data_IF_931241842057
#
_entry.id   IF_931241842057
#
_cell.length_a   1.000
_cell.length_b   1.000
_cell.length_c   1.000
_cell.angle_alpha   90.00
_cell.angle_beta   90.00
_cell.angle_gamma   90.00
#
_symmetry.space_group_name_H-M   'P 1'
#
loop_
_entity.id
_entity.type
_entity.pdbx_description
1 polymer ?
#
# COMPACT_ATOMS: atom_id res chain seq x y z
N UNK A 1 11.13 7.21 2.16
CA UNK A 1 11.74 6.63 0.51
C UNK A 1 10.54 7.99 -0.23
N UNK A 2 11.69 8.88 -0.74
CA UNK A 2 10.81 9.83 -1.68
C UNK A 2 10.31 9.15 -3.45
N UNK A 3 9.22 9.17 -3.54
CA UNK A 3 8.67 8.60 -5.07
C UNK A 3 9.51 9.50 -5.95
N UNK A 4 10.31 8.78 -7.09
CA UNK A 4 10.78 9.31 -8.07
C UNK A 4 10.49 8.50 -9.66
N UNK A 5 9.78 7.25 -9.53
CA UNK A 5 9.06 6.71 -10.60
C UNK A 5 8.31 7.31 -11.75
N UNK A 6 6.94 8.14 -10.87
CA UNK A 6 5.93 9.21 -11.31
C UNK A 6 6.27 10.44 -11.82
N UNK A 7 6.31 10.26 -13.27
CA UNK A 7 6.94 11.29 -13.93
C UNK A 7 6.01 12.65 -13.68
N UNK A 8 4.69 12.45 -13.01
CA UNK A 8 3.76 13.82 -12.57
C UNK A 8 4.00 14.25 -11.00
N UNK A 9 5.03 13.46 -10.29
CA UNK A 9 4.81 14.04 -8.79
C UNK A 9 6.52 14.32 -8.74
N UNK A 10 7.28 13.21 -9.95
CA UNK A 10 8.72 13.12 -9.20
C UNK A 10 9.25 14.49 -8.92
N UNK A 11 9.14 15.62 -9.40
CA UNK A 11 9.59 16.91 -8.95
C UNK A 11 9.13 17.36 -7.65
N UNK A 12 8.39 16.87 -6.73
CA UNK A 12 7.52 17.59 -5.84
C UNK A 12 8.27 16.35 -4.51
N UNK A 13 9.26 15.42 -4.88
CA UNK A 13 9.91 15.06 -4.10
C UNK A 13 9.26 13.99 -2.96
N UNK A 14 8.02 14.36 -2.49
CA UNK A 14 6.89 13.81 -1.76
C UNK A 14 7.19 12.46 -1.24
N UNK A 15 7.32 11.73 -0.20
CA UNK A 15 7.74 10.86 0.76
C UNK A 15 6.44 9.68 0.30
N UNK A 16 6.55 8.83 0.46
CA UNK A 16 5.89 7.51 -0.17
C UNK A 16 4.04 7.21 0.04
N UNK A 17 3.88 7.58 1.49
CA UNK A 17 2.71 7.72 2.24
C UNK A 17 1.57 9.39 1.45
N UNK A 18 2.80 10.25 1.32
CA UNK A 18 2.72 11.59 0.82
C UNK A 18 1.75 11.58 -0.56
N UNK A 19 2.69 10.95 -1.43
CA UNK A 19 2.52 10.53 -2.50
C UNK A 19 1.33 9.80 -3.24
N UNK A 20 1.12 8.71 -2.40
CA UNK A 20 -0.08 7.91 -2.26
C UNK A 20 -1.25 8.78 -1.86
N UNK A 21 -1.48 9.84 -0.92
CA UNK A 21 -2.61 10.64 -0.81
C UNK A 21 -2.36 11.29 -1.86
N UNK A 22 -1.90 12.25 -2.27
CA UNK A 22 -1.83 13.26 -3.27
C UNK A 22 -2.33 12.89 -4.10
N UNK A 23 -1.82 11.39 -5.07
CA UNK A 23 -2.30 11.02 -6.22
C UNK A 23 -3.73 10.31 -6.27
N UNK A 24 -3.86 9.51 -5.01
CA UNK A 24 -5.50 9.00 -5.08
C UNK A 24 -6.47 10.55 -5.48
N UNK A 25 -5.93 11.45 -4.65
CA UNK A 25 -6.91 13.09 -4.62
C UNK A 25 -7.00 13.21 -6.18
N UNK A 26 -5.58 13.45 -6.58
CA UNK A 26 -6.10 14.15 -7.91
C UNK A 26 -6.47 12.78 -8.92
N UNK A 27 -6.63 11.45 -8.93
CA UNK A 27 -7.09 10.67 -9.32
C UNK A 27 -8.88 10.31 -9.04
N UNK A 28 -8.72 11.57 -7.73
CA UNK A 28 -10.39 11.06 -7.04
C UNK A 28 -11.36 12.05 -8.24
N UNK A 29 -12.90 11.15 -8.06
CA UNK A 29 -13.66 11.90 -9.18
C UNK A 29 -14.08 13.47 -8.21
N UNK A 30 -14.29 14.77 -9.00
CA UNK A 30 -14.99 15.85 -8.40
C UNK A 30 -16.42 15.41 -7.62
N UNK A 31 -16.35 16.58 -5.95
CA UNK A 31 -17.14 15.79 -5.49
C UNK A 31 -17.01 14.44 -4.28
N UNK A 32 -16.03 14.00 -4.99
CA UNK A 32 -15.67 12.29 -4.75
C UNK A 32 -15.06 12.36 -3.04
N UNK A 33 -15.18 11.15 -2.13
CA UNK A 33 -14.77 11.23 -1.11
C UNK A 33 -13.08 10.78 -0.72
N UNK A 34 -12.29 10.28 0.10
CA UNK A 34 -11.51 9.49 0.40
C UNK A 34 -10.78 9.60 2.13
N UNK A 35 -10.66 8.48 2.34
CA UNK A 35 -10.14 7.99 3.34
C UNK A 35 -8.80 7.67 3.65
N UNK A 36 -8.04 7.85 4.24
CA UNK A 36 -6.41 7.13 4.23
C UNK A 36 -5.94 7.16 5.79
N UNK A 37 -5.25 5.98 6.10
CA UNK A 37 -4.46 5.61 7.32
C UNK A 37 -3.22 5.83 6.48
N UNK A 38 -2.68 6.87 7.81
CA UNK A 38 -1.06 7.02 7.93
C UNK A 38 -0.50 7.98 8.52
N UNK A 39 0.43 7.74 8.93
CA UNK A 39 1.50 7.91 10.26
C UNK A 39 1.52 9.32 10.22
N UNK A 40 1.14 9.79 11.71
CA UNK A 40 1.13 11.11 12.38
C UNK A 40 1.88 11.86 11.27
N UNK A 41 3.14 11.53 11.02
CA UNK A 41 4.35 12.12 10.31
C UNK A 41 4.27 13.08 8.84
N UNK A 42 2.62 12.91 8.74
CA UNK A 42 1.59 13.35 7.02
C UNK A 42 1.21 14.85 7.83
N UNK A 43 0.80 14.65 8.59
CA UNK A 43 -0.03 16.21 8.98
C UNK A 43 0.95 16.73 9.78
N UNK A 44 1.83 16.17 10.93
CA UNK A 44 2.60 17.09 11.85
C UNK A 44 3.92 17.47 11.17
N UNK A 45 4.77 17.15 10.37
CA UNK A 45 5.67 17.33 9.74
C UNK A 45 5.59 18.78 9.10
N UNK A 46 7.12 19.49 9.29
CA UNK A 46 7.31 20.88 9.42
C UNK A 46 6.87 21.37 7.77
N UNK A 47 7.41 20.20 6.52
CA UNK A 47 7.58 20.43 5.36
C UNK A 47 5.84 20.31 4.71
N UNK A 48 5.06 21.27 4.61
CA UNK A 48 3.79 21.33 4.20
C UNK A 48 3.31 20.95 2.90
N UNK A 49 4.36 20.91 1.91
CA UNK A 49 4.49 20.82 0.53
C UNK A 49 3.47 19.71 -0.02
N UNK A 50 3.47 18.47 0.48
CA UNK A 50 2.58 17.96 0.48
C UNK A 50 0.90 17.68 0.63
N UNK A 51 0.68 18.66 1.70
CA UNK A 51 -0.76 18.91 2.43
C UNK A 51 -1.06 20.37 1.52
N UNK A 52 -0.20 21.26 1.29
CA UNK A 52 -0.53 22.43 0.15
C UNK A 52 -0.87 22.14 -1.23
N UNK A 53 -0.06 20.71 -1.69
CA UNK A 53 -0.45 20.37 -3.10
C UNK A 53 -1.91 19.26 -2.68
N UNK A 54 -2.49 18.69 -2.33
CA UNK A 54 -3.74 18.10 -1.49
C UNK A 54 -4.46 19.24 -0.92
N UNK A 55 -4.74 20.17 -0.78
CA UNK A 55 -5.13 21.80 -0.61
C UNK A 55 -5.67 22.24 -1.96
N UNK A 56 -4.67 21.82 -2.78
CA UNK A 56 -5.55 22.65 -4.18
C UNK A 56 -6.38 21.73 -4.70
N UNK A 57 -6.52 20.69 -4.35
CA UNK A 57 -7.53 20.28 -5.18
C UNK A 57 -8.81 19.49 -4.28
N UNK A 58 -8.70 19.40 -2.84
CA UNK A 58 -9.37 18.34 -1.98
C UNK A 58 -9.66 19.82 -0.38
N UNK A 59 -10.77 19.44 -0.08
CA UNK A 59 -10.71 20.05 1.30
C UNK A 59 -10.72 18.77 2.50
N UNK A 60 -10.36 19.23 3.50
CA UNK A 60 -9.77 18.59 4.74
C UNK A 60 -11.60 18.25 5.40
N UNK A 61 -11.88 17.13 5.93
CA UNK A 61 -12.98 16.95 6.17
C UNK A 61 -13.30 16.53 7.52
N UNK A 62 -12.27 15.91 7.89
CA UNK A 62 -12.04 15.16 8.88
C UNK A 62 -10.30 14.71 9.15
N UNK A 63 -9.80 14.77 10.14
CA UNK A 63 -8.83 13.73 10.54
C UNK A 63 -9.12 13.44 12.32
N UNK A 64 -8.68 11.97 12.57
CA UNK A 64 -8.86 11.47 13.74
C UNK A 64 -7.15 10.60 13.85
N UNK A 65 -6.89 11.29 15.16
CA UNK A 65 -5.19 10.41 15.91
C UNK A 65 -6.08 9.68 16.40
N UNK A 66 -5.31 8.35 16.15
CA UNK A 66 -5.27 7.10 17.44
C UNK A 66 -3.82 7.14 18.26
N UNK A 67 -4.23 5.96 19.55
CA UNK A 67 -3.20 6.23 20.22
C UNK A 67 -1.69 5.09 19.57
N UNK A 68 -1.04 5.72 20.27
CA UNK A 68 -0.02 4.28 20.21
C UNK A 68 -0.46 3.19 21.05
N UNK A 69 0.03 1.78 20.27
CA UNK A 69 0.15 0.92 20.57
C UNK A 69 -1.90 0.01 19.63
N UNK A 70 -2.54 0.87 18.63
CA UNK A 70 -3.59 0.83 18.07
C UNK A 70 -3.54 -0.21 16.88
N UNK A 71 -1.78 -0.27 16.56
CA UNK A 71 -1.56 -1.30 15.10
C UNK A 71 -0.83 -2.83 16.58
N UNK A 72 -0.68 -2.41 17.69
CA UNK A 72 0.61 -3.67 18.08
C UNK A 72 -0.01 -5.03 17.82
N UNK A 73 -1.36 -5.91 18.43
CA UNK A 73 -1.67 -6.68 17.93
C UNK A 73 -1.61 -7.53 16.86
N UNK A 74 -2.01 -6.77 15.52
CA UNK A 74 -1.91 -7.12 14.13
C UNK A 74 -1.00 -6.91 13.55
N UNK A 75 0.14 -5.43 13.70
CA UNK A 75 1.14 -5.19 13.08
C UNK A 75 2.63 -5.15 13.62
N UNK A 76 2.23 -5.24 14.98
CA UNK A 76 3.72 -5.24 15.68
C UNK A 76 4.31 -4.26 15.82
N UNK A 77 3.60 -3.09 15.99
CA UNK A 77 3.73 -0.86 15.76
C UNK A 77 3.05 -0.49 16.41
N UNK A 78 3.71 0.44 17.30
CA UNK A 78 3.54 0.97 18.09
C UNK A 78 3.56 2.91 17.18
N UNK A 79 4.03 2.54 16.06
CA UNK A 79 3.77 4.06 15.63
C UNK A 79 2.51 5.00 15.48
N UNK A 80 2.00 6.07 16.09
CA UNK A 80 1.00 6.80 15.97
C UNK A 80 0.63 6.95 14.25
N UNK A 81 -0.85 7.02 14.54
CA UNK A 81 -1.44 7.24 12.86
C UNK A 81 -2.59 8.04 13.15
N UNK A 82 -3.08 8.22 11.91
CA UNK A 82 -3.90 9.58 11.64
C UNK A 82 -4.76 8.80 10.49
N UNK A 83 -6.15 8.74 10.58
CA UNK A 83 -7.35 8.63 9.72
C UNK A 83 -7.78 9.97 9.41
N UNK A 84 -7.46 10.06 7.92
CA UNK A 84 -7.21 11.23 7.40
C UNK A 84 -8.71 11.31 6.16
N UNK A 85 -9.56 11.88 6.39
CA UNK A 85 -11.24 12.40 5.85
C UNK A 85 -10.76 13.79 4.44
N UNK A 86 -10.63 13.45 2.96
CA UNK A 86 -11.09 14.42 1.95
C UNK A 86 -12.34 14.00 1.50
N UNK A 87 -12.51 16.00 0.66
CA UNK A 87 -13.81 15.56 0.07
C UNK A 87 -13.02 16.51 -1.34
N UNK A 88 -12.83 15.51 -2.47
CA UNK A 88 -12.03 16.90 -3.71
C UNK A 88 -12.98 17.75 -4.30
N UNK A 89 -12.93 19.22 -3.98
CA UNK A 89 -13.88 19.78 -4.45
C UNK A 89 -13.82 19.97 -6.14
N UNK A 90 -15.17 20.36 -6.70
CA UNK A 90 -15.50 20.61 -7.76
C UNK A 90 -15.11 21.75 -8.34
N UNK A 91 -15.04 21.70 -9.96
CA UNK A 91 -14.63 22.79 -10.82
C UNK A 91 -15.30 24.33 -10.37
N UNK A 92 -14.68 25.16 -9.53
CA UNK A 92 -14.78 26.34 -9.24
C UNK A 92 -15.47 26.32 -7.73
N UNK A 93 -15.60 25.55 -7.13
CA UNK A 93 -15.69 25.75 -6.18
C UNK A 93 -14.33 26.39 -4.85
N UNK A 94 -14.50 27.33 -4.11
CA UNK A 94 -13.84 27.90 -3.32
C UNK A 94 -13.34 26.65 -2.27
N UNK A 95 -11.75 27.05 -2.02
CA UNK A 95 -11.56 26.06 -1.28
C UNK A 95 -12.32 26.20 -0.06
N UNK A 96 -12.25 25.34 0.96
CA UNK A 96 -12.31 25.44 2.21
C UNK A 96 -11.44 25.43 3.30
N UNK A 97 -11.41 25.42 4.82
CA UNK A 97 -10.60 25.55 5.60
C UNK A 97 -8.97 24.92 5.20
N UNK A 98 -8.27 25.81 5.31
CA UNK A 98 -6.47 26.09 4.59
C UNK A 98 -5.47 25.59 6.12
N UNK A 99 -6.03 26.03 7.02
CA UNK A 99 -5.81 26.24 8.60
C UNK A 99 -4.44 25.22 8.86
N UNK A 100 -5.39 24.12 8.67
CA UNK A 100 -4.52 22.53 8.61
C UNK A 100 -3.40 22.49 8.39
N UNK A 101 -2.59 23.06 6.56
CA UNK A 101 -1.78 23.65 6.75
C UNK A 101 -0.18 23.60 7.88
N UNK A 102 -0.84 24.35 8.63
CA UNK A 102 0.21 24.85 9.18
C UNK A 102 -0.27 23.98 10.39
N UNK A 103 1.16 24.26 12.03
CA UNK A 103 1.30 23.19 13.09
C UNK A 103 1.03 23.95 13.94
N UNK A 104 0.62 23.93 15.15
CA UNK A 104 0.52 24.80 16.30
C UNK A 104 1.40 24.18 17.54
N UNK A 105 1.55 24.90 18.66
CA UNK A 105 2.13 24.47 20.01
C UNK A 105 0.91 23.44 20.48
N UNK A 106 0.72 22.48 21.04
CA UNK A 106 0.29 21.84 22.00
C UNK A 106 1.00 22.09 23.70
N UNK A 107 0.37 21.79 24.63
CA UNK A 107 1.64 21.60 26.29
C UNK A 107 0.25 20.38 26.48
N UNK A 108 1.63 19.64 26.91
CA UNK A 108 0.61 18.43 27.91
C UNK A 108 -0.17 19.05 29.29
N UNK A 109 -0.83 18.51 29.96
CA UNK A 109 -2.03 19.31 30.74
C UNK A 109 -0.96 20.05 32.03
N UNK A 110 -0.07 18.70 32.26
CA UNK A 110 0.59 18.51 33.59
C UNK A 110 2.05 18.15 33.60
N UNK A 111 2.96 18.98 32.85
CA UNK A 111 4.08 19.30 32.80
C UNK A 111 5.41 20.42 32.06
N UNK A 112 6.57 20.99 33.04
CA UNK A 112 7.14 21.73 32.28
C UNK A 112 7.83 21.30 30.89
N UNK A 113 7.19 20.34 30.57
CA UNK A 113 7.71 19.88 29.27
C UNK A 113 7.71 20.74 28.22
N UNK A 114 8.15 20.82 27.23
CA UNK A 114 8.75 21.27 25.65
C UNK A 114 7.83 21.13 24.93
N UNK A 115 7.08 22.29 24.35
CA UNK A 115 5.90 22.41 23.30
C UNK A 115 5.95 21.37 22.38
N UNK A 116 4.59 20.92 22.30
CA UNK A 116 4.56 19.87 21.29
C UNK A 116 4.21 19.91 19.96
N UNK A 117 4.64 20.34 18.81
CA UNK A 117 4.27 20.95 17.63
C UNK A 117 3.88 19.64 17.18
N UNK A 118 1.97 20.37 16.95
CA UNK A 118 0.80 19.11 16.19
C UNK A 118 0.30 19.40 15.02
N UNK A 119 0.14 19.00 14.19
CA UNK A 119 -0.87 19.57 12.95
C UNK A 119 -1.97 20.22 13.74
N UNK A 120 -2.44 22.21 12.71
CA UNK A 120 -3.71 22.83 13.60
C UNK A 120 -4.79 22.29 13.69
N UNK A 121 -5.28 21.28 12.91
CA UNK A 121 -6.26 20.57 12.56
C UNK A 121 -6.34 19.75 14.23
N UNK A 122 -5.68 19.01 14.83
CA UNK A 122 -5.17 18.78 15.48
C UNK A 122 -5.27 19.33 17.08
N UNK A 123 -4.68 20.07 17.16
CA UNK A 123 -4.39 21.42 17.92
C UNK A 123 -6.52 21.99 18.73
N UNK A 124 -6.96 22.00 17.53
CA UNK A 124 -8.36 23.02 17.33
C UNK A 124 -9.32 21.76 17.08
N UNK A 125 -9.12 20.29 17.40
CA UNK A 125 -10.05 19.66 17.44
C UNK A 125 -9.35 18.34 18.66
N UNK A 126 -9.27 18.49 19.74
CA UNK A 126 -9.29 17.61 20.52
C UNK A 126 -10.02 16.44 20.64
N UNK A 127 -11.06 16.52 20.61
CA UNK A 127 -12.21 15.67 20.04
C UNK A 127 -11.72 13.99 19.36
N UNK A 128 -10.84 14.77 18.24
CA UNK A 128 -10.52 13.67 17.46
C UNK A 128 -8.97 13.27 17.32
N UNK A 129 -8.48 13.55 18.60
CA UNK A 129 -7.64 12.91 19.18
C UNK A 129 -7.21 12.31 20.18
N UNK A 130 -7.54 10.49 19.91
CA UNK A 130 -7.97 9.71 20.92
C UNK A 130 -7.09 9.10 21.73
N UNK A 131 -6.36 10.38 22.45
CA UNK A 131 -4.94 9.73 23.16
C UNK A 131 -4.71 11.03 23.77
N UNK A 132 -3.37 10.92 24.79
CA UNK A 132 -2.87 12.22 24.86
C UNK A 132 -1.32 12.61 23.84
N UNK A 133 -1.21 14.26 23.50
CA UNK A 133 -0.36 14.10 23.37
C UNK A 133 1.36 14.11 23.90
N UNK A 134 2.10 12.99 23.43
CA UNK A 134 3.57 13.22 24.53
C UNK A 134 4.58 13.18 23.65
N UNK A 135 5.71 13.06 24.28
CA UNK A 135 6.98 13.07 23.79
C UNK A 135 8.07 11.77 24.27
N UNK A 136 7.96 10.72 23.69
CA UNK A 136 8.30 9.63 24.33
C UNK A 136 10.11 9.66 23.72
N UNK A 137 10.73 8.63 24.46
CA UNK A 137 12.44 8.83 23.97
C UNK A 137 12.24 7.60 23.58
N UNK A 138 13.27 7.69 22.35
CA UNK A 138 13.37 6.36 21.38
C UNK A 138 14.97 6.16 21.33
N UNK A 139 15.11 4.86 20.69
CA UNK A 139 17.03 4.49 20.05
C UNK A 139 17.84 6.00 19.61
N UNK A 140 16.76 6.94 18.97
CA UNK A 140 16.99 7.93 17.85
C UNK A 140 16.37 9.12 18.46
N UNK A 141 16.70 9.09 19.53
CA UNK A 141 16.30 10.13 20.49
C UNK A 141 14.60 10.56 20.72
N UNK A 142 14.25 11.93 20.86
CA UNK A 142 12.90 12.19 21.61
C UNK A 142 11.99 11.95 20.35
N UNK A 143 11.03 11.09 20.49
CA UNK A 143 9.98 11.55 19.14
C UNK A 143 8.22 11.42 19.88
N UNK A 144 7.48 12.17 19.06
CA UNK A 144 6.35 12.54 19.04
C UNK A 144 5.61 10.75 19.82
N UNK A 145 4.59 11.09 20.49
CA UNK A 145 3.33 10.00 20.64
C UNK A 145 2.46 10.19 20.88
N UNK A 146 1.17 9.36 20.61
CA UNK A 146 -0.16 9.73 21.68
C UNK A 146 -0.41 8.71 22.60
N UNK A 147 -0.58 9.12 23.46
CA UNK A 147 -0.66 7.85 24.84
C UNK A 147 -2.52 7.92 24.85
N UNK A 148 -2.69 6.85 25.10
CA UNK A 148 -4.10 6.36 25.33
C UNK A 148 -4.70 7.03 26.34
N UNK A 149 -5.39 7.16 26.35
CA UNK A 149 -6.53 7.61 27.72
C UNK A 149 -6.43 6.68 28.63
N UNK A 150 -6.33 6.23 29.63
CA UNK A 150 -6.81 5.37 30.95
C UNK A 150 -8.29 4.60 30.92
N UNK A 151 -8.61 3.44 30.41
CA UNK A 151 -10.01 3.52 30.86
C UNK A 151 -10.93 3.46 29.89
N UNK A 152 -10.38 3.88 28.69
CA UNK A 152 -10.47 3.97 27.42
C UNK A 152 -10.64 2.73 26.31
N UNK A 153 -11.66 2.43 25.57
CA UNK A 153 -11.69 1.31 25.22
C UNK A 153 -11.62 2.25 23.81
N UNK A 154 -10.70 1.92 22.43
CA UNK A 154 -10.32 2.60 21.45
C UNK A 154 -11.50 1.74 20.13
N UNK A 155 -12.05 0.93 20.91
CA UNK A 155 -13.50 0.24 20.08
C UNK A 155 -14.53 0.95 20.27
N UNK A 156 -14.51 1.46 21.39
CA UNK A 156 -15.51 2.63 21.87
C UNK A 156 -15.40 4.16 21.32
N UNK A 157 -14.12 4.48 21.55
CA UNK A 157 -13.68 5.57 21.49
C UNK A 157 -13.53 6.28 19.78
N UNK A 158 -13.20 5.45 18.72
CA UNK A 158 -13.47 5.27 17.53
C UNK A 158 -14.61 5.21 16.72
N UNK A 159 -16.03 4.72 16.82
CA UNK A 159 -17.27 5.52 16.51
C UNK A 159 -17.59 6.33 16.89
N UNK A 160 -17.46 6.78 18.08
CA UNK A 160 -17.89 7.84 18.77
C UNK A 160 -17.13 9.05 18.04
N UNK A 161 -15.99 9.05 17.72
CA UNK A 161 -15.49 9.94 17.03
C UNK A 161 -15.55 10.20 15.40
N UNK A 162 -16.25 8.83 14.62
CA UNK A 162 -17.03 9.00 13.75
C UNK A 162 -18.26 9.62 13.72
N UNK A 163 -18.72 9.24 14.14
CA UNK A 163 -20.51 10.02 14.67
C UNK A 163 -20.68 11.48 14.70
N UNK A 164 -19.09 12.14 15.06
CA UNK A 164 -19.03 13.51 15.09
C UNK A 164 -18.54 14.17 13.16
N UNK A 165 -18.42 13.45 12.01
CA UNK A 165 -18.17 13.61 10.95
C UNK A 165 -19.26 14.20 10.65
N UNK A 166 -18.97 15.11 9.79
CA UNK A 166 -20.50 15.63 8.66
C UNK A 166 -20.88 14.85 7.86
N UNK A 167 -22.42 15.50 8.06
CA UNK A 167 -23.34 14.10 7.47
C UNK A 167 -23.34 14.82 6.05
N UNK A 168 -24.14 13.77 4.96
CA UNK A 168 -24.54 14.08 3.81
C UNK A 168 -23.75 14.98 2.83
N UNK A 169 -22.35 14.81 3.26
CA UNK A 169 -20.92 15.64 2.35
C UNK A 169 -20.87 15.28 1.31
N UNK A 170 -21.59 13.78 0.40
CA UNK A 170 -21.25 13.08 -0.63
C UNK A 170 -22.35 13.76 -1.54
N UNK A 171 -22.15 14.13 -2.79
CA UNK A 171 -22.93 15.41 -3.41
C UNK A 171 -22.51 14.82 -5.40
N UNK A 172 -21.97 13.40 -5.29
CA UNK A 172 -21.64 12.42 -6.57
C UNK A 172 -22.53 12.42 -7.04
N UNK A 173 -23.21 12.20 -8.30
CA UNK A 173 -24.18 11.44 -9.10
C UNK A 173 -23.42 10.28 -9.09
N UNK A 174 -24.42 8.97 -8.79
CA UNK A 174 -23.68 7.70 -9.14
C UNK A 174 -23.62 7.70 -10.60
N UNK A 175 -22.46 7.46 -11.29
CA UNK A 175 -21.96 7.15 -12.49
C UNK A 175 -22.07 5.97 -12.23
N UNK A 176 -22.44 5.08 -13.22
CA UNK A 176 -22.56 3.65 -13.64
C UNK A 176 -20.97 3.34 -13.59
N UNK A 177 -20.82 2.52 -12.83
CA UNK A 177 -18.89 1.83 -13.12
C UNK A 177 -19.23 1.05 -13.95
N UNK A 178 -18.48 1.96 -15.11
CA UNK A 178 -18.42 0.52 -16.57
C UNK A 178 -17.38 -0.62 -16.06
N UNK A 179 -18.06 -1.66 -15.61
CA UNK A 179 -17.18 -2.40 -15.67
C UNK A 179 -16.38 -3.09 -17.12
N UNK A 180 -16.83 -2.68 -18.19
CA UNK A 180 -16.06 -2.78 -19.30
C UNK A 180 -15.01 -2.14 -19.95
N UNK A 181 -15.07 -0.57 -19.04
CA UNK A 181 -14.41 0.33 -20.16
C UNK A 181 -13.08 0.74 -19.30
N UNK A 182 -12.14 0.10 -18.29
CA UNK A 182 -11.43 0.11 -17.48
C UNK A 182 -9.83 -0.29 -19.05
N UNK A 183 -10.56 -0.70 -19.98
CA UNK A 183 -8.97 -0.51 -20.81
C UNK A 183 -8.76 1.31 -20.80
N UNK A 184 -7.76 1.15 -19.64
CA UNK A 184 -7.49 2.61 -19.45
C UNK A 184 -6.17 2.49 -20.51
N UNK A 185 -6.57 2.68 -21.63
CA UNK A 185 -5.51 3.43 -22.45
C UNK A 185 -4.02 3.89 -21.63
N UNK A 186 -3.08 3.20 -21.99
CA UNK A 186 -1.82 3.30 -21.74
C UNK A 186 -0.81 1.77 -20.97
N UNK A 187 -1.51 1.00 -20.60
CA UNK A 187 -1.12 -0.19 -20.16
C UNK A 187 -0.92 -1.17 -21.85
N UNK A 188 0.46 -0.55 -22.93
CA UNK A 188 -0.13 -1.75 -23.81
C UNK A 188 -0.27 -2.82 -23.58
N UNK A 189 -1.39 -3.46 -24.63
CA UNK A 189 -1.73 -4.82 -24.77
C UNK A 189 -0.31 -5.72 -24.76
N UNK A 190 0.32 -6.38 -23.04
CA UNK A 190 1.56 -7.22 -22.64
C UNK A 190 0.81 -8.35 -23.94
N UNK A 191 1.16 -9.28 -24.11
CA UNK A 191 0.92 -10.67 -24.52
C UNK A 191 0.91 -11.54 -23.37
N UNK A 192 -0.41 -12.10 -23.40
CA UNK A 192 -0.91 -13.08 -21.93
C UNK A 192 0.44 -13.81 -21.16
N UNK A 193 1.43 -14.18 -21.11
CA UNK A 193 2.79 -14.87 -21.07
C UNK A 193 4.06 -13.89 -20.82
N UNK A 194 4.06 -12.52 -20.76
CA UNK A 194 5.31 -12.06 -20.08
C UNK A 194 4.89 -10.61 -19.15
N UNK A 195 6.06 -10.99 -18.18
CA UNK A 195 5.45 -10.35 -16.94
C UNK A 195 6.13 -8.55 -17.36
N UNK A 196 4.99 -7.76 -17.69
CA UNK A 196 4.79 -6.54 -17.67
C UNK A 196 6.25 -5.92 -17.08
N UNK A 197 7.55 -5.34 -16.94
CA UNK A 197 8.06 -5.34 -16.18
C UNK A 197 7.95 -3.55 -15.90
N UNK A 198 7.96 -3.23 -14.13
CA UNK A 198 7.33 -2.15 -13.64
C UNK A 198 8.32 -1.03 -13.72
N UNK A 199 7.83 -0.38 -14.05
CA UNK A 199 8.73 1.35 -13.95
C UNK A 199 9.50 1.29 -12.51
N UNK A 200 10.78 1.62 -13.16
CA UNK A 200 12.34 1.56 -12.20
C UNK A 200 12.56 -0.14 -12.41
N UNK A 201 12.15 -1.03 -12.81
CA UNK A 201 12.32 -2.19 -12.70
C UNK A 201 13.66 -2.59 -13.48
N UNK A 202 14.55 -3.34 -13.04
CA UNK A 202 15.63 -3.84 -13.68
C UNK A 202 15.31 -5.08 -14.68
N UNK A 203 16.15 -5.33 -15.88
CA UNK A 203 15.98 -6.25 -16.81
C UNK A 203 16.94 -7.30 -17.62
N UNK A 204 17.25 -8.07 -17.94
CA UNK A 204 18.23 -8.46 -18.82
C UNK A 204 17.43 -8.73 -19.94
N UNK A 205 17.98 -7.96 -21.10
CA UNK A 205 17.50 -8.11 -22.67
C UNK A 205 17.79 -9.30 -23.54
N UNK A 206 17.13 -9.47 -24.36
CA UNK A 206 17.63 -10.92 -25.18
C UNK A 206 19.70 -10.59 -25.42
N UNK A 207 19.82 -9.75 -25.53
CA UNK A 207 21.08 -9.04 -26.07
C UNK A 207 22.22 -9.10 -25.28
N UNK A 208 21.84 -9.63 -24.18
CA UNK A 208 22.34 -9.35 -22.87
C UNK A 208 22.39 -8.16 -21.92
N UNK A 209 21.84 -6.89 -22.65
CA UNK A 209 21.93 -5.59 -22.21
C UNK A 209 21.67 -5.61 -20.93
N UNK A 210 21.93 -4.87 -19.75
CA UNK A 210 21.07 -4.66 -18.42
C UNK A 210 20.66 -3.43 -18.69
N UNK A 211 19.19 -3.52 -18.26
CA UNK A 211 18.21 -2.32 -18.98
C UNK A 211 17.16 -2.12 -17.60
N UNK A 212 16.74 -0.92 -17.66
CA UNK A 212 15.88 -0.20 -16.74
C UNK A 212 14.52 0.38 -17.38
N UNK A 213 13.26 -0.18 -16.92
CA UNK A 213 12.12 0.53 -17.16
C UNK A 213 11.92 2.03 -16.32
N UNK A 214 11.90 3.35 -17.94
CA UNK A 214 12.02 4.91 -17.10
C UNK A 214 11.54 5.21 -18.39
N UNK A 215 10.52 5.86 -17.25
CA UNK A 215 9.27 6.67 -18.62
C UNK A 215 7.78 5.58 -19.21
N UNK A 216 8.02 4.21 -18.74
CA UNK A 216 7.23 3.64 -19.58
C UNK A 216 8.21 2.84 -20.63
N UNK A 217 9.35 3.04 -20.87
CA UNK A 217 10.33 2.43 -22.01
C UNK A 217 11.64 1.68 -21.22
N UNK A 218 11.67 0.93 -21.92
CA UNK A 218 13.02 0.55 -21.62
C UNK A 218 14.12 1.04 -21.48
N UNK A 219 15.02 1.62 -21.08
CA UNK A 219 16.33 2.50 -21.46
C UNK A 219 17.35 1.43 -21.16
N UNK A 220 18.90 1.19 -21.75
CA UNK A 220 20.04 0.83 -21.61
C UNK A 220 21.09 1.44 -20.35
N UNK A 221 21.18 0.69 -19.28
CA UNK A 221 22.05 0.99 -18.22
C UNK A 221 23.43 1.74 -18.57
N UNK A 222 23.62 2.99 -19.12
CA UNK A 222 25.09 3.12 -19.48
C UNK A 222 26.07 2.54 -18.58
N UNK A 223 27.10 1.55 -18.67
CA UNK A 223 28.16 1.71 -17.64
C UNK A 223 28.86 2.80 -17.88
N UNK A 224 29.49 3.17 -16.79
CA UNK A 224 31.10 3.72 -16.61
C UNK A 224 32.18 3.91 -17.57
N UNK A 225 32.78 4.42 -18.25
CA UNK A 225 34.00 4.15 -18.66
C UNK A 225 35.12 4.99 -18.43
N UNK A 226 35.91 4.04 -17.76
CA UNK A 226 37.11 4.97 -16.67
C UNK A 226 36.97 5.99 -15.60
N UNK A 227 37.31 7.28 -15.53
CA UNK A 227 37.12 8.29 -14.96
C UNK A 227 35.74 9.06 -14.50
N UNK A 228 34.90 8.28 -16.06
CA UNK A 228 34.35 9.38 -15.92
C UNK A 228 33.01 9.77 -15.22
N UNK A 229 32.34 10.73 -15.07
CA UNK A 229 31.36 10.56 -13.73
C UNK A 229 29.72 10.08 -14.42
N UNK A 230 29.61 9.71 -15.73
CA UNK A 230 28.26 9.79 -16.07
C UNK A 230 28.40 7.86 -16.04
N UNK A 231 27.39 7.41 -15.78
CA UNK A 231 26.69 5.97 -15.71
C UNK A 231 27.21 5.38 -14.60
N UNK A 232 26.97 3.99 -14.66
CA UNK A 232 27.04 3.11 -13.36
C UNK A 232 28.54 2.21 -12.84
N UNK A 233 28.68 2.45 -11.79
CA UNK A 233 29.86 1.72 -11.38
C UNK A 233 29.52 0.54 -12.10
N UNK A 234 30.91 -0.27 -12.87
CA UNK A 234 30.95 -1.99 -12.97
C UNK A 234 30.60 -2.58 -11.90
N UNK A 235 30.98 -2.36 -10.73
CA UNK A 235 30.62 -2.88 -9.48
C UNK A 235 29.02 -3.37 -9.21
N UNK A 236 28.49 -2.01 -9.79
CA UNK A 236 26.68 -1.39 -9.46
C UNK A 236 26.22 -2.79 -10.13
N UNK A 237 26.73 -2.49 -11.73
CA UNK A 237 25.72 -3.01 -12.68
C UNK A 237 25.91 -4.77 -12.37
N UNK A 238 27.54 -4.84 -11.91
CA UNK A 238 27.42 -6.30 -11.54
C UNK A 238 26.68 -7.04 -10.31
N UNK A 239 26.22 -5.90 -9.35
CA UNK A 239 25.09 -6.16 -8.42
C UNK A 239 23.70 -6.26 -8.94
N UNK A 240 23.44 -5.22 -9.52
CA UNK A 240 22.18 -5.36 -9.95
C UNK A 240 22.05 -6.52 -10.78
N UNK A 241 22.90 -7.03 -11.96
CA UNK A 241 22.50 -8.32 -12.93
C UNK A 241 22.67 -9.41 -11.97
N UNK A 242 22.76 -9.73 -10.62
CA UNK A 242 22.97 -10.80 -9.86
C UNK A 242 21.91 -10.24 -8.77
N UNK A 243 20.93 -9.64 -8.40
CA UNK A 243 19.79 -9.57 -7.81
C UNK A 243 18.85 -9.23 -9.00
N UNK A 244 18.69 -9.33 -10.05
CA UNK A 244 17.52 -10.03 -10.44
C UNK A 244 17.40 -11.06 -10.95
N UNK A 245 17.78 -12.00 -11.24
CA UNK A 245 17.20 -13.30 -10.99
C UNK A 245 16.99 -14.00 -9.20
N UNK A 246 17.27 -13.35 -8.23
CA UNK A 246 16.95 -13.53 -7.23
C UNK A 246 15.75 -13.02 -6.90
N UNK A 247 15.57 -11.44 -7.34
CA UNK A 247 14.09 -10.94 -7.58
C UNK A 247 12.78 -12.21 -8.43
N UNK A 248 13.54 -12.64 -9.23
CA UNK A 248 12.54 -12.95 -10.36
C UNK A 248 12.30 -14.49 -9.33
N UNK A 249 12.99 -15.11 -8.94
CA UNK A 249 12.83 -16.21 -8.33
C UNK A 249 11.93 -16.00 -7.11
N UNK A 250 12.48 -15.26 -6.19
CA UNK A 250 11.24 -15.01 -5.31
C UNK A 250 9.65 -14.17 -5.31
N UNK A 251 9.54 -13.74 -6.53
CA UNK A 251 8.09 -13.57 -7.26
C UNK A 251 7.79 -14.84 -7.80
N UNK A 252 8.33 -15.99 -8.34
CA UNK A 252 8.27 -16.93 -9.04
C UNK A 252 7.40 -18.03 -7.94
N UNK A 253 8.31 -17.77 -6.46
CA UNK A 253 7.91 -18.66 -5.41
C UNK A 253 6.87 -17.95 -4.77
N UNK A 254 6.24 -16.68 -4.73
CA UNK A 254 5.61 -16.36 -3.86
C UNK A 254 3.97 -16.32 -4.99
N UNK A 255 4.38 -15.95 -6.58
CA UNK A 255 3.19 -16.70 -7.56
C UNK A 255 2.87 -18.00 -7.18
N UNK A 256 3.61 -18.97 -7.19
CA UNK A 256 2.99 -20.63 -7.21
C UNK A 256 2.12 -20.35 -5.66
N UNK A 257 2.97 -19.89 -4.73
CA UNK A 257 2.41 -20.15 -3.41
C UNK A 257 0.99 -19.24 -3.23
N UNK A 258 0.21 -17.75 -3.63
CA UNK A 258 -0.59 -17.95 -4.05
C UNK A 258 -1.40 -18.41 -4.73
N UNK A 259 -1.33 -19.32 -6.10
CA UNK A 259 -1.90 -19.77 -7.23
C UNK A 259 -2.53 -21.47 -6.49
N UNK A 260 -1.57 -21.83 -5.10
CA UNK A 260 -1.32 -23.17 -4.64
C UNK A 260 -1.13 -24.11 -5.47
N UNK A 261 0.11 -23.48 -6.51
CA UNK A 261 0.80 -24.71 -7.16
C UNK A 261 2.31 -25.39 -6.38
N UNK A 262 3.09 -26.14 -7.12
CA UNK A 262 3.84 -26.57 -6.72
C UNK A 262 5.42 -25.52 -6.64
N UNK A 263 5.92 -25.12 -5.50
CA UNK A 263 7.11 -23.85 -5.64
C UNK A 263 7.90 -24.63 -5.45
N UNK A 264 8.16 -25.88 -5.05
CA UNK A 264 9.60 -26.42 -4.73
C UNK A 264 10.79 -25.94 -5.76
N UNK A 265 10.32 -26.54 -6.92
CA UNK A 265 11.18 -25.90 -8.41
C UNK A 265 12.27 -24.43 -8.06
N UNK A 266 11.02 -23.63 -7.66
CA UNK A 266 11.25 -21.67 -7.62
C UNK A 266 12.11 -21.83 -6.36
N UNK A 267 11.81 -22.07 -5.53
CA UNK A 267 12.54 -22.22 -4.15
C UNK A 267 13.76 -22.81 -4.68
N UNK A 268 14.27 -23.55 -5.13
CA UNK A 268 15.73 -24.38 -5.59
C UNK A 268 16.39 -23.37 -6.47
N UNK A 269 15.82 -22.66 -7.65
CA UNK A 269 16.35 -21.27 -8.47
C UNK A 269 16.76 -20.02 -7.36
N UNK A 270 15.86 -19.71 -6.61
CA UNK A 270 16.27 -19.16 -5.46
C UNK A 270 17.20 -19.15 -4.79
N UNK A 271 17.78 -20.28 -4.24
CA UNK A 271 18.64 -20.94 -3.41
C UNK A 271 20.01 -20.45 -4.44
N UNK A 272 20.18 -21.11 -5.63
CA UNK A 272 21.09 -20.91 -6.55
C UNK A 272 21.54 -19.59 -6.52
N UNK A 273 20.54 -19.06 -6.96
CA UNK A 273 20.60 -17.39 -7.17
C UNK A 273 21.31 -16.52 -5.88
N UNK A 274 20.65 -17.00 -4.67
CA UNK A 274 21.22 -16.43 -3.80
C UNK A 274 22.77 -17.01 -3.15
N UNK A 275 22.73 -17.89 -2.95
CA UNK A 275 24.20 -18.60 -2.81
C UNK A 275 25.23 -17.89 -3.96
N UNK A 276 24.91 -18.00 -4.94
CA UNK A 276 26.11 -16.97 -6.41
C UNK A 276 25.90 -15.79 -6.15
N UNK A 277 24.87 -15.01 -5.36
CA UNK A 277 24.99 -13.68 -4.83
C UNK A 277 26.12 -13.80 -3.92
N UNK A 278 25.65 -14.43 -2.87
CA UNK A 278 26.72 -13.70 -1.30
C UNK A 278 27.74 -14.45 -1.41
N UNK A 279 28.23 -15.52 -2.40
CA UNK A 279 29.16 -15.98 -2.73
C UNK A 279 30.35 -14.69 -3.42
N UNK A 280 29.80 -13.86 -4.16
CA UNK A 280 30.48 -13.00 -4.82
C UNK A 280 30.56 -11.42 -4.11
N UNK A 281 29.60 -10.97 -3.75
CA UNK A 281 29.43 -10.14 -2.99
C UNK A 281 29.00 -9.61 -1.07
N UNK A 282 28.63 -10.80 -0.86
CA UNK A 282 28.60 -11.00 0.58
C UNK A 282 26.80 -11.14 0.72
N UNK A 283 26.39 -10.69 2.41
CA UNK A 283 25.09 -10.81 2.55
C UNK A 283 24.25 -9.43 1.43
N UNK A 284 23.08 -10.03 1.02
CA UNK A 284 21.98 -8.86 0.35
C UNK A 284 22.18 -7.89 1.45
N UNK A 285 21.81 -7.92 2.17
CA UNK A 285 21.79 -7.04 3.65
C UNK A 285 22.84 -5.79 4.62
N UNK A 286 23.59 -6.40 3.87
CA UNK A 286 25.14 -5.97 4.33
C UNK A 286 24.65 -4.33 4.80
N UNK A 287 25.11 -3.76 5.44
CA UNK A 287 25.21 -3.05 6.19
C UNK A 287 26.37 -2.00 7.30
N UNK A 288 26.64 -1.09 6.75
CA UNK A 288 28.05 -0.53 7.52
C UNK A 288 27.39 0.97 7.40
N UNK A 289 27.50 0.62 8.81
CA UNK A 289 27.46 1.98 9.86
C UNK A 289 29.00 2.53 9.39
N UNK A 290 28.27 3.92 10.08
CA UNK A 290 29.30 5.08 10.19
C UNK A 290 29.21 6.19 10.79
N UNK A 291 29.96 6.57 12.20
CA UNK A 291 29.55 7.69 12.91
C UNK A 291 30.59 9.30 12.56
N UNK A 292 29.63 10.21 12.43
CA UNK A 292 30.52 11.69 12.07
C UNK A 292 29.96 12.16 13.55
N UNK A 293 30.69 13.04 14.22
CA UNK A 293 30.36 14.13 14.85
C UNK A 293 30.79 15.24 14.54
N UNK A 294 29.65 16.25 15.09
CA UNK A 294 29.80 17.69 14.33
C UNK A 294 30.63 18.45 15.00
N UNK A 295 31.90 18.79 15.12
CA UNK A 295 32.80 19.68 15.42
C UNK A 295 32.43 21.06 16.20
N UNK A 296 31.49 21.56 15.66
CA UNK A 296 30.47 22.61 15.97
C UNK A 296 29.66 22.38 17.21
N UNK A 297 28.92 21.48 16.92
CA UNK A 297 27.54 21.25 18.04
C UNK A 297 27.63 20.27 18.40
N UNK A 298 28.93 19.33 18.04
CA UNK A 298 28.80 18.26 18.92
C UNK A 298 27.79 17.19 18.93
N UNK A 299 26.70 17.00 17.81
CA UNK A 299 25.91 16.54 16.76
C UNK A 299 26.40 15.31 16.56
N UNK A 300 26.08 14.03 17.29
CA UNK A 300 26.79 12.68 16.38
C UNK A 300 25.65 12.33 15.59
N UNK A 301 26.36 11.92 14.24
CA UNK A 301 25.57 11.69 13.25
C UNK A 301 25.45 9.91 13.03
N UNK A 302 24.68 9.09 13.23
CA UNK A 302 24.83 8.00 12.05
C UNK A 302 24.43 7.60 10.68
N UNK A 303 25.62 7.17 10.39
CA UNK A 303 24.97 7.13 8.62
C UNK A 303 25.42 5.34 8.25
N UNK A 304 23.76 4.83 8.05
CA UNK A 304 23.97 3.60 7.52
C UNK A 304 23.61 3.48 5.74
N UNK A 305 24.91 2.51 5.56
CA UNK A 305 25.37 2.45 3.87
C UNK A 305 24.60 0.90 3.77
N UNK A 306 24.02 0.49 2.70
CA UNK A 306 23.66 -0.73 2.51
C UNK A 306 24.45 -0.94 0.64
N UNK A 307 25.98 -1.29 0.79
CA UNK A 307 26.73 -0.95 -0.40
C UNK A 307 25.93 -2.19 -1.40
N UNK A 308 25.33 -3.60 -1.24
CA UNK A 308 24.65 -4.38 -1.99
C UNK A 308 23.16 -4.40 -2.80
N UNK A 309 22.53 -3.31 -1.68
CA UNK A 309 20.93 -2.55 -1.84
C UNK A 309 21.23 -1.40 -2.71
N UNK A 310 22.13 -0.55 -2.54
CA UNK A 310 22.18 0.45 -3.24
C UNK A 310 22.36 0.69 -4.10
N UNK A 311 22.50 -0.07 -5.53
CA UNK A 311 22.25 -0.29 -6.45
C UNK A 311 21.19 -0.48 -7.23
N UNK A 312 20.61 -1.13 -6.21
CA UNK A 312 19.15 -1.85 -6.76
C UNK A 312 17.85 -0.67 -6.59
N UNK A 313 18.37 0.29 -5.61
CA UNK A 313 16.91 1.04 -5.24
C UNK A 313 16.21 1.27 -6.03
N UNK A 314 16.65 1.69 -7.04
CA UNK A 314 15.24 1.85 -7.90
C UNK A 314 14.43 0.78 -8.52
N UNK A 315 14.89 -0.50 -8.27
CA UNK A 315 13.93 -1.03 -8.31
C UNK A 315 12.59 -1.60 -7.58
N UNK A 316 11.51 -1.61 -7.97
CA UNK A 316 10.45 -1.56 -7.24
C UNK A 316 10.52 -2.79 -6.01
N UNK A 317 10.93 -3.70 -6.32
CA UNK A 317 11.19 -4.92 -5.67
C UNK A 317 12.26 -4.74 -4.47
N UNK A 318 13.11 -4.00 -4.93
CA UNK A 318 14.61 -3.57 -3.76
C UNK A 318 14.11 -4.48 -2.42
N UNK A 319 13.02 -4.01 -1.91
CA UNK A 319 12.60 -4.61 -0.48
C UNK A 319 11.74 -5.89 -0.39
N UNK A 320 11.46 -6.50 -1.42
CA UNK A 320 11.06 -7.79 -1.24
C UNK A 320 12.29 -8.81 -1.33
N UNK A 321 13.46 -8.51 -2.11
CA UNK A 321 15.01 -8.73 -2.15
C UNK A 321 15.69 -8.45 -1.24
N UNK A 322 15.35 -7.93 -0.33
CA UNK A 322 15.73 -7.46 1.21
C UNK A 322 15.32 -8.57 2.28
N UNK A 323 13.83 -8.67 1.89
CA UNK A 323 13.40 -9.59 3.22
C UNK A 323 13.76 -11.29 2.84
N UNK A 324 14.58 -11.78 2.09
CA UNK A 324 14.36 -12.50 1.72
C UNK A 324 15.56 -13.06 2.96
N UNK A 325 16.65 -12.33 3.75
CA UNK A 325 17.09 -12.85 4.51
C UNK A 325 17.14 -12.06 5.75
N UNK A 326 17.81 -13.00 7.02
CA UNK A 326 17.32 -12.01 8.34
C UNK A 326 19.12 -11.90 8.53
N UNK A 327 19.20 -10.30 8.68
CA UNK A 327 20.77 -9.66 8.77
C UNK A 327 21.33 -9.14 10.39
N UNK A 328 22.46 -9.83 10.74
CA UNK A 328 22.70 -9.24 11.96
C UNK A 328 23.98 -8.17 11.92
N UNK A 329 23.54 -7.49 12.57
CA UNK A 329 24.90 -5.85 12.32
C UNK A 329 25.90 -6.30 12.88
N UNK A 330 25.71 -7.04 14.28
CA UNK A 330 27.14 -7.47 14.64
C UNK A 330 27.91 -8.12 14.61
N UNK A 331 27.27 -9.37 14.13
CA UNK A 331 28.17 -10.12 13.75
C UNK A 331 28.64 -10.06 11.82
N UNK A 332 28.08 -9.26 11.35
CA UNK A 332 28.03 -9.27 10.19
C UNK A 332 27.65 -10.30 9.03
N UNK A 333 26.59 -11.35 9.70
CA UNK A 333 26.31 -12.50 8.69
C UNK A 333 24.80 -12.00 8.35
N UNK A 334 23.96 -13.53 7.57
CA UNK A 334 22.72 -13.47 7.01
C UNK A 334 22.13 -14.88 7.07
N UNK A 335 21.09 -14.65 7.43
CA UNK A 335 20.69 -16.07 7.59
C UNK A 335 19.56 -16.23 6.54
N UNK A 336 19.54 -17.43 5.87
CA UNK A 336 18.29 -17.33 4.96
C UNK A 336 16.78 -17.01 5.73
N UNK A 337 16.30 -16.63 5.00
CA UNK A 337 14.53 -16.35 5.58
C UNK A 337 13.77 -17.52 5.82
N UNK A 338 12.48 -17.36 6.00
CA UNK A 338 11.22 -18.40 5.77
C UNK A 338 11.35 -19.08 4.26
N UNK A 339 10.90 -17.90 3.08
CA UNK A 339 10.91 -18.37 1.95
C UNK A 339 11.40 -19.23 2.00
N UNK A 340 12.79 -19.52 1.55
CA UNK A 340 13.67 -20.88 1.17
C UNK A 340 13.27 -21.93 1.89
N UNK A 341 12.76 -22.41 2.67
CA UNK A 341 12.43 -23.67 4.06
C UNK A 341 10.59 -23.87 3.19
N UNK A 342 10.03 -23.05 3.88
CA UNK A 342 8.67 -22.96 4.28
C UNK A 342 7.44 -22.05 3.32
N UNK A 343 6.14 -22.07 3.71
CA UNK A 343 4.96 -21.32 2.88
C UNK A 343 5.28 -20.30 3.95
N UNK A 344 5.22 -18.51 3.01
CA UNK A 344 4.95 -17.53 3.63
C UNK A 344 3.69 -16.68 2.81
N UNK A 345 3.32 -17.42 1.99
CA UNK A 345 1.99 -16.78 1.64
C UNK A 345 0.58 -18.18 1.88
N UNK A 346 0.31 -17.64 2.91
CA UNK A 346 -1.35 -18.58 3.36
C UNK A 346 -1.81 -18.89 1.75
N UNK A 347 -2.16 -20.36 1.64
CA UNK A 347 -3.68 -20.32 0.97
C UNK A 347 -4.93 -19.45 1.21
N UNK A 348 -5.41 -19.06 0.28
CA UNK A 348 -7.15 -18.81 0.85
C UNK A 348 -7.99 -19.53 1.88
N UNK A 349 -8.29 -19.12 2.53
CA UNK A 349 -8.89 -20.10 3.57
C UNK A 349 -10.00 -20.90 2.57
N UNK A 350 -10.61 -22.44 2.80
CA UNK A 350 -11.89 -22.63 2.20
C UNK A 350 -12.79 -21.89 2.62
N UNK A 351 -13.23 -21.63 1.70
CA UNK A 351 -14.91 -20.57 2.04
C UNK A 351 -15.92 -21.62 3.39
N UNK A 352 -15.75 -21.11 4.66
CA UNK A 352 -17.50 -21.97 5.23
C UNK A 352 -18.41 -21.86 4.69
N UNK A 353 -18.79 -22.77 4.09
CA UNK A 353 -20.69 -22.48 3.72
C UNK A 353 -21.61 -23.20 4.65
N UNK A 354 -22.17 -22.42 4.65
CA UNK A 354 -23.65 -23.11 5.64
C UNK A 354 -24.86 -22.58 5.71
N UNK A 355 -25.07 -21.82 4.48
CA UNK A 355 -25.88 -21.66 4.27
C UNK A 355 -26.11 -21.15 2.22
N UNK A 356 -27.41 -21.20 1.71
CA UNK A 356 -27.00 -21.15 0.61
C UNK A 356 -26.46 -19.49 0.00
N UNK A 357 -26.81 -18.88 1.03
CA UNK A 357 -26.66 -16.85 0.54
C UNK A 357 -24.59 -17.38 0.92
N UNK A 358 -24.22 -18.08 1.52
CA UNK A 358 -22.76 -18.37 1.83
C UNK A 358 -22.21 -18.89 0.46
N UNK A 359 -23.11 -19.84 0.21
CA UNK A 359 -22.51 -20.62 -1.29
C UNK A 359 -22.73 -19.76 -2.36
N UNK A 360 -23.73 -18.53 -2.55
CA UNK A 360 -23.57 -17.82 -3.26
C UNK A 360 -22.88 -17.15 -3.51
N UNK A 361 -22.38 -15.99 -1.99
CA UNK A 361 -20.91 -15.66 -2.36
C UNK A 361 -19.95 -15.99 -2.95
N UNK A 362 -19.52 -17.44 -2.47
CA UNK A 362 -18.34 -18.34 -3.42
C UNK A 362 -18.80 -17.97 -4.73
N UNK A 363 -19.99 -18.30 -5.00
CA UNK A 363 -20.28 -18.58 -6.63
C UNK A 363 -19.70 -17.39 -7.43
N UNK A 364 -19.93 -15.97 -6.50
CA UNK A 364 -20.14 -14.72 -7.41
C UNK A 364 -18.71 -14.61 -7.34
N UNK A 365 -18.24 -14.50 -6.17
CA UNK A 365 -16.48 -14.45 -6.32
C UNK A 365 -15.30 -15.44 -7.33
N UNK A 366 -16.19 -16.82 -7.41
CA UNK A 366 -15.21 -17.47 -8.15
C UNK A 366 -15.74 -17.54 -9.78
N UNK A 367 -16.96 -17.36 -10.48
CA UNK A 367 -17.38 -17.14 -11.33
C UNK A 367 -18.08 -15.93 -11.90
N UNK A 368 -18.03 -15.00 -11.27
CA UNK A 368 -18.44 -13.31 -11.07
C UNK A 368 -19.72 -13.72 -11.88
N UNK A 369 -20.92 -14.24 -11.67
CA UNK A 369 -22.37 -14.61 -11.67
C UNK A 369 -22.89 -15.14 -10.78
N UNK A 370 -24.60 -15.98 -11.48
CA UNK A 370 -25.16 -16.53 -10.10
C UNK A 370 -25.40 -17.96 -11.27
N UNK A 371 -24.58 -18.96 -10.68
CA UNK A 371 -24.69 -20.22 -11.12
C UNK A 371 -25.27 -21.39 -9.89
N UNK A 372 -27.04 -21.79 -10.47
CA UNK A 372 -27.69 -22.33 -8.94
C UNK A 372 -27.02 -23.62 -9.07
N UNK A 373 -26.65 -24.25 -10.02
CA UNK A 373 -25.79 -25.43 -10.21
C UNK A 373 -24.83 -25.96 -9.61
N UNK A 374 -24.05 -24.53 -9.51
CA UNK A 374 -22.85 -24.67 -8.61
C UNK A 374 -22.98 -24.43 -6.83
N UNK A 375 -24.30 -23.85 -7.22
CA UNK A 375 -24.36 -23.50 -4.87
C UNK A 375 -24.82 -24.73 -5.01
N UNK A 376 -25.60 -25.65 -5.61
CA UNK A 376 -26.41 -26.59 -5.19
C UNK A 376 -25.23 -28.20 -4.95
N UNK A 377 -23.94 -27.82 -5.99
CA UNK A 377 -23.20 -28.85 -5.77
C UNK A 377 -22.25 -28.50 -4.82
N UNK A 378 -21.83 -26.97 -3.86
CA UNK A 378 -21.20 -26.99 -2.60
C UNK A 378 -22.25 -26.96 -1.69
N UNK A 379 -23.71 -27.19 -1.95
CA UNK A 379 -24.24 -27.18 -0.38
C UNK A 379 -25.01 -28.52 -0.63
N UNK A 380 -24.54 -29.64 -1.32
CA UNK A 380 -24.87 -31.12 -1.71
C UNK A 380 -26.51 -31.09 -1.68
N UNK A 381 -27.27 -30.13 -1.92
CA UNK A 381 -28.23 -29.82 -1.96
C UNK A 381 -29.18 -29.52 -3.41
N UNK A 382 -30.52 -30.09 -3.67
CA UNK A 382 -31.26 -30.05 -5.02
C UNK A 382 -31.28 -28.32 -5.53
N UNK A 383 -30.95 -28.21 -6.45
CA UNK A 383 -31.40 -26.85 -7.31
C UNK A 383 -32.53 -25.82 -6.85
N UNK A 384 -33.77 -26.62 -7.07
CA UNK A 384 -34.90 -26.25 -6.71
C UNK A 384 -34.94 -25.74 -5.20
N UNK A 385 -34.55 -26.29 -4.36
CA UNK A 385 -34.28 -26.05 -2.77
C UNK A 385 -33.48 -24.81 -2.26
N UNK A 386 -32.10 -24.51 -3.48
CA UNK A 386 -31.19 -23.55 -3.37
C UNK A 386 -32.32 -22.70 -3.70
N UNK A 387 -32.76 -22.70 -5.23
CA UNK A 387 -33.90 -21.45 -5.33
C UNK A 387 -34.63 -20.73 -4.07
N UNK A 388 -35.50 -21.99 -3.59
CA UNK A 388 -36.11 -21.92 -3.09
C UNK A 388 -35.37 -20.89 -1.49
N UNK A 389 -34.78 -21.20 -1.42
CA UNK A 389 -34.12 -20.77 0.24
C UNK A 389 -32.95 -19.03 -0.53
N UNK A 390 -32.74 -19.39 -1.43
CA UNK A 390 -32.26 -17.77 -2.37
C UNK A 390 -32.96 -16.70 -1.89
N UNK A 391 -34.67 -17.52 -2.28
CA UNK A 391 -36.18 -16.42 -2.47
C UNK A 391 -35.74 -15.26 -3.48
N UNK A 392 -35.82 -13.99 -2.61
CA UNK A 392 -35.81 -12.80 -3.03
C UNK A 392 -33.78 -11.94 -3.28
N UNK A 393 -32.80 -13.04 -2.97
CA UNK A 393 -31.80 -12.88 -3.11
C UNK A 393 -31.23 -12.84 -4.80
N UNK A 394 -31.89 -13.98 -5.72
CA UNK A 394 -31.79 -13.96 -7.03
C UNK A 394 -33.36 -14.04 -7.59
N UNK A 395 -33.05 -13.79 -8.63
CA UNK A 395 -34.32 -13.62 -9.76
C UNK A 395 -33.44 -14.05 -10.93
N UNK A 396 -34.33 -14.87 -12.08
CA UNK A 396 -34.50 -15.14 -13.15
C UNK A 396 -34.51 -14.23 -14.35
N UNK A 397 -33.69 -13.84 -15.71
CA UNK A 397 -33.95 -13.01 -16.23
C UNK A 397 -34.87 -13.75 -17.19
N UNK A 398 -36.35 -13.41 -17.70
CA UNK A 398 -36.87 -13.78 -18.47
C UNK A 398 -36.67 -14.05 -20.09
N UNK A 399 -35.78 -12.92 -20.15
CA UNK A 399 -35.00 -12.61 -21.84
C UNK A 399 -34.48 -13.57 -21.85
N UNK A 400 -33.13 -13.59 -21.39
CA UNK A 400 -31.94 -14.53 -21.06
C UNK A 400 -31.70 -15.87 -20.35
N UNK A 401 -33.20 -15.85 -19.38
CA UNK A 401 -32.57 -17.48 -18.95
C UNK A 401 -31.61 -17.22 -17.71
N UNK A 402 -31.11 -16.71 -17.52
CA UNK A 402 -29.64 -16.22 -16.60
C UNK A 402 -30.38 -16.27 -15.23
N UNK A 403 -29.46 -16.66 -14.13
CA UNK A 403 -29.93 -16.16 -12.80
C UNK A 403 -29.20 -14.81 -12.59
N UNK A 404 -29.98 -14.03 -11.91
CA UNK A 404 -28.84 -12.80 -11.63
C UNK A 404 -29.29 -12.31 -10.04
N UNK A 405 -28.14 -11.78 -9.54
CA UNK A 405 -28.59 -10.98 -8.18
C UNK A 405 -29.56 -10.20 -8.16
N UNK A 406 -30.38 -9.79 -6.96
CA UNK A 406 -31.03 -8.66 -6.97
C UNK A 406 -31.04 -7.82 -7.80
N UNK A 407 -29.67 -7.22 -6.78
CA UNK A 407 -29.04 -5.61 -7.25
C UNK A 407 -29.23 -5.78 -8.41
N UNK A 408 -28.72 -6.53 -9.26
CA UNK A 408 -28.31 -7.07 -10.64
C UNK A 408 -29.46 -6.59 -11.82
N UNK A 409 -30.71 -7.74 -11.01
CA UNK A 409 -31.81 -7.54 -11.78
C UNK A 409 -32.86 -6.63 -11.70
N UNK A 410 -32.85 -5.87 -10.18
CA UNK A 410 -33.88 -4.91 -10.26
C UNK A 410 -32.84 -3.50 -10.57
N UNK A 411 -31.58 -3.23 -11.08
CA UNK A 411 -31.28 -2.19 -11.57
C UNK A 411 -31.64 -1.83 -13.17
N UNK A 412 -31.48 -0.75 -13.47
CA UNK A 412 -32.23 -0.66 -15.33
C UNK A 412 -33.75 -0.86 -15.45
N UNK A 413 -34.04 -0.71 -16.40
CA UNK A 413 -35.47 -0.65 -17.08
C UNK A 413 -36.39 -1.89 -16.48
N UNK A 414 -36.32 -2.25 -15.13
CA UNK A 414 -37.36 -3.33 -14.37
C UNK A 414 -38.57 -3.33 -15.16
N UNK A 415 -39.63 -2.01 -15.63
CA UNK A 415 -40.67 -1.86 -16.00
C UNK A 415 -40.40 -3.23 -16.90
N UNK A 416 -40.03 -3.51 -18.10
CA UNK A 416 -39.83 -3.87 -18.82
C UNK A 416 -39.01 -5.52 -18.79
N UNK A 417 -38.26 -5.60 -17.58
CA UNK A 417 -37.79 -6.82 -17.42
C UNK A 417 -39.42 -7.83 -16.57
N UNK A 418 -40.24 -6.80 -16.05
CA UNK A 418 -41.57 -6.99 -15.19
C UNK A 418 -42.35 -7.60 -16.16
N UNK A 419 -42.52 -7.22 -18.04
CA UNK A 419 -44.07 -7.53 -18.69
C UNK A 419 -43.81 -9.02 -19.17
N UNK A 420 -42.21 -9.49 -19.48
CA UNK A 420 -42.26 -10.20 -19.83
C UNK A 420 -42.44 -11.91 -18.84
#
# INVERSE_FOLDING_TARGET
>A
RTVRSDRAYRSMGLRLHDYFIARSIDLLKPGGLAAFVSSAGTMDKADCSAREHIAKFADLVAAIRLPQGSFQADAGTDVVVDILFFRKRKPGEAAGDITWLDTDEVRPADSDEIAIRVNRWFAGHPDFVLGAHAVTSGPFGEAYTCLPHPGVDLAEALPAAISRLPEAIYDGEPEAIDRDGDDIDGAGESLPNAPAIREGGYFIASNTALMQMVDGGPVTLPLRKGRSADGVPDKHARIIRKLIPIRDAVREVLKAQELDRPWKPAQIKLRIAWSNFVRVFGPINTTVVSTSEDPETGEVRETHRRPNLQPFLDDPDCWLVASIEDYDLETDTARPGPIFTERVIAPPSAPIITSAADALAVVLNERGHVDVDHIAELLHADADAVIAELDDAIYRDPESGSWQTADAYLSGQVRDKLKA
#
